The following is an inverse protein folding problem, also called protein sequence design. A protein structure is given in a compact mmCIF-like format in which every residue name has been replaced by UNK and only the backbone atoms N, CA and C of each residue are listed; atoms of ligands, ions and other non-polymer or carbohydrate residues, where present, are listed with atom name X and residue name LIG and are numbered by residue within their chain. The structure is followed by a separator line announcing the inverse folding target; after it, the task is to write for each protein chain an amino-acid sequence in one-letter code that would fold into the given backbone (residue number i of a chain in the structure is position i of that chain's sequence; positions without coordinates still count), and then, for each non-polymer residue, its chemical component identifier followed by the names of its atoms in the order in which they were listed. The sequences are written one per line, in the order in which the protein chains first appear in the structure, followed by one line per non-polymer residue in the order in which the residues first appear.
data_IF_069809184078
#
_entry.id   IF_069809184078
#
_cell.length_a   1.000
_cell.length_b   1.000
_cell.length_c   1.000
_cell.angle_alpha   90.00
_cell.angle_beta   90.00
_cell.angle_gamma   90.00
#
_symmetry.space_group_name_H-M   'P 1'
#
loop_
_entity.id
_entity.type
_entity.pdbx_description
1 polymer ?
#
# COMPACT_ATOMS: atom_id res chain seq x y z
N UNK A 1 -23.18 -0.92 2.61
CA UNK A 1 -21.54 -1.77 2.14
C UNK A 1 -21.86 -3.21 3.41
N UNK A 2 -21.72 -3.79 2.40
CA UNK A 2 -22.24 -5.45 2.78
C UNK A 2 -21.23 -5.80 3.45
N UNK A 3 -21.62 -7.09 5.06
CA UNK A 3 -20.86 -7.52 5.56
C UNK A 3 -19.75 -8.08 5.15
N UNK A 4 -20.00 -8.87 3.63
CA UNK A 4 -18.59 -9.65 3.13
C UNK A 4 -17.40 -8.64 2.89
N UNK A 5 -17.55 -7.07 2.21
CA UNK A 5 -16.37 -6.67 1.80
C UNK A 5 -15.83 -5.72 2.48
N UNK A 6 -16.65 -5.86 4.22
CA UNK A 6 -15.75 -5.22 5.57
C UNK A 6 -14.97 -6.45 5.81
N UNK A 7 -15.63 -7.69 5.59
CA UNK A 7 -14.67 -9.07 6.69
C UNK A 7 -13.23 -8.96 4.99
N UNK A 8 -13.21 -8.99 3.75
CA UNK A 8 -12.44 -8.86 3.00
C UNK A 8 -11.64 -7.99 3.27
N UNK A 9 -11.98 -6.59 3.49
CA UNK A 9 -11.04 -5.29 3.47
C UNK A 9 -10.57 -5.36 4.82
N UNK A 10 -10.71 -6.13 6.20
CA UNK A 10 -9.79 -6.61 7.32
C UNK A 10 -8.91 -7.09 6.32
N UNK A 11 -8.67 -8.27 5.90
CA UNK A 11 -7.29 -9.15 5.07
C UNK A 11 -6.59 -8.74 4.27
N UNK A 12 -7.90 -7.76 2.93
CA UNK A 12 -7.22 -7.53 1.68
C UNK A 12 -7.86 -6.52 1.19
N UNK A 13 -7.39 -5.20 1.60
CA UNK A 13 -7.82 -4.18 1.36
C UNK A 13 -7.86 -4.52 -0.20
N UNK A 14 -9.09 -3.62 -1.25
CA UNK A 14 -8.65 -3.28 -2.59
C UNK A 14 -9.00 -1.79 -2.67
N UNK A 15 -8.33 -1.46 -3.64
CA UNK A 15 -8.42 -0.41 -4.06
C UNK A 15 -9.42 -0.22 -4.93
N UNK A 16 -10.58 0.48 -4.83
CA UNK A 16 -11.89 0.68 -5.45
C UNK A 16 -11.35 1.73 -6.79
N UNK A 17 -11.60 1.79 -8.05
CA UNK A 17 -11.04 2.24 -8.97
C UNK A 17 -12.37 3.77 -8.42
N UNK A 18 -12.05 4.61 -8.57
CA UNK A 18 -12.86 6.28 -8.85
C UNK A 18 -13.73 6.22 -10.22
N UNK A 19 -14.61 6.72 -9.90
CA UNK A 19 -15.33 6.91 -10.89
C UNK A 19 -15.01 7.92 -11.51
N UNK A 20 -14.23 8.12 -13.11
CA UNK A 20 -13.72 8.84 -14.06
C UNK A 20 -14.49 10.65 -13.41
N UNK A 21 -14.27 11.50 -12.80
CA UNK A 21 -14.64 12.66 -12.87
C UNK A 21 -14.27 13.44 -14.04
N UNK A 22 -15.20 13.50 -15.31
CA UNK A 22 -14.69 14.35 -16.42
C UNK A 22 -14.23 15.51 -15.92
N UNK A 23 -12.81 15.71 -16.09
CA UNK A 23 -12.24 17.42 -16.05
C UNK A 23 -12.94 17.99 -16.75
N UNK A 24 -13.81 19.23 -16.16
CA UNK A 24 -14.18 20.50 -16.84
C UNK A 24 -13.36 21.72 -16.45
N UNK A 25 -12.32 22.14 -17.86
CA UNK A 25 -12.22 23.33 -17.64
C UNK A 25 -12.67 24.60 -16.85
N UNK A 26 -12.23 25.31 -16.40
CA UNK A 26 -13.23 26.45 -16.34
C UNK A 26 -12.38 27.33 -17.11
N UNK A 27 -13.57 28.46 -17.48
CA UNK A 27 -13.19 29.20 -18.65
C UNK A 27 -13.16 30.95 -17.76
N UNK A 28 -12.47 32.03 -18.40
CA UNK A 28 -12.15 32.87 -17.41
C UNK A 28 -13.67 33.63 -17.20
N UNK A 29 -14.92 33.21 -17.81
CA UNK A 29 -15.77 33.97 -17.22
C UNK A 29 -16.96 33.20 -16.21
N UNK A 30 -16.11 32.29 -16.02
CA UNK A 30 -16.80 31.59 -14.74
C UNK A 30 -16.11 31.95 -13.71
N UNK A 31 -14.82 33.15 -13.90
CA UNK A 31 -14.60 33.42 -13.15
C UNK A 31 -14.80 34.94 -12.54
N UNK A 32 -16.03 35.22 -11.65
CA UNK A 32 -16.57 36.58 -10.89
C UNK A 32 -15.69 36.86 -9.79
N UNK A 33 -14.69 37.79 -9.92
CA UNK A 33 -13.24 38.13 -9.25
C UNK A 33 -13.56 39.59 -9.80
N UNK A 34 -13.33 40.42 -8.62
CA UNK A 34 -13.70 41.87 -8.39
C UNK A 34 -12.03 42.48 -8.91
N UNK A 35 -11.88 43.27 -9.68
CA UNK A 35 -10.61 43.76 -9.89
C UNK A 35 -9.62 44.34 -8.80
N UNK A 36 -10.32 44.70 -7.55
CA UNK A 36 -9.57 44.91 -6.31
C UNK A 36 -9.03 43.52 -5.47
N UNK A 37 -10.36 42.10 -5.97
CA UNK A 37 -9.66 40.83 -5.14
C UNK A 37 -8.46 40.19 -6.18
N UNK A 38 -8.28 40.79 -7.33
CA UNK A 38 -7.61 40.18 -8.17
C UNK A 38 -6.06 39.88 -7.56
N UNK A 39 -5.39 40.58 -6.81
CA UNK A 39 -4.11 40.50 -6.80
C UNK A 39 -4.17 38.97 -5.14
N UNK A 40 -5.59 39.45 -4.17
CA UNK A 40 -5.69 37.86 -2.94
C UNK A 40 -5.90 37.18 -4.06
N UNK A 41 -6.34 36.86 -5.03
CA UNK A 41 -6.85 36.00 -5.17
C UNK A 41 -5.88 34.98 -6.08
N UNK A 42 -5.06 35.99 -6.88
CA UNK A 42 -3.89 35.63 -7.59
C UNK A 42 -2.77 34.63 -6.44
N UNK A 43 -2.49 35.39 -4.74
CA UNK A 43 -1.90 34.88 -4.00
C UNK A 43 -2.43 33.52 -3.32
N UNK A 44 -3.62 33.23 -3.23
CA UNK A 44 -4.54 31.86 -2.87
C UNK A 44 -4.51 30.66 -4.09
N UNK A 45 -4.40 31.62 -5.08
CA UNK A 45 -4.17 30.44 -5.95
C UNK A 45 -2.88 30.18 -6.22
N UNK A 46 -1.61 30.32 -5.91
CA UNK A 46 -0.46 30.14 -5.46
C UNK A 46 -0.43 29.17 -4.23
N UNK A 47 -0.75 30.01 -3.53
CA UNK A 47 -0.34 28.86 -2.37
C UNK A 47 -1.27 27.67 -2.54
N UNK A 48 -2.64 27.54 -3.17
CA UNK A 48 -3.26 26.28 -3.48
C UNK A 48 -1.66 25.68 -4.64
N UNK A 49 -1.70 26.09 -5.52
CA UNK A 49 -0.84 25.09 -6.20
C UNK A 49 0.32 24.33 -5.56
N UNK A 50 0.98 25.29 -5.00
CA UNK A 50 2.45 24.81 -3.87
C UNK A 50 1.66 23.81 -2.55
N UNK A 51 0.60 23.71 -2.20
CA UNK A 51 0.20 23.24 -1.23
C UNK A 51 0.20 21.37 -1.96
N UNK A 52 -0.61 21.58 -3.47
CA UNK A 52 -0.59 20.22 -3.94
C UNK A 52 0.45 19.54 -4.82
N UNK A 53 1.65 20.99 -5.49
CA UNK A 53 3.50 20.33 -5.32
C UNK A 53 3.28 19.74 -3.62
N UNK A 54 3.65 20.07 -2.64
CA UNK A 54 4.22 19.87 -1.15
C UNK A 54 3.52 18.45 -0.90
N UNK A 55 2.27 18.30 -1.21
CA UNK A 55 1.15 17.13 -0.86
C UNK A 55 2.07 15.77 -1.70
N UNK A 56 2.57 16.26 -2.93
CA UNK A 56 2.87 15.58 -4.26
C UNK A 56 4.25 14.96 -3.29
N UNK A 57 4.98 15.68 -2.85
CA UNK A 57 6.53 15.21 -2.41
C UNK A 57 6.34 14.71 -1.52
N UNK A 58 5.05 15.06 -0.57
CA UNK A 58 4.69 14.26 0.82
C UNK A 58 4.37 12.78 0.70
N UNK A 59 3.60 13.03 0.07
CA UNK A 59 3.47 11.24 -0.54
C UNK A 59 4.42 10.50 -1.24
N UNK A 60 5.51 10.58 -2.01
CA UNK A 60 6.75 9.81 -2.87
C UNK A 60 7.85 10.36 -1.36
N UNK A 61 7.73 11.11 -0.28
CA UNK A 61 8.49 10.97 0.29
C UNK A 61 8.11 9.67 1.57
N UNK A 62 6.83 9.22 2.07
CA UNK A 62 6.07 8.48 2.77
C UNK A 62 6.25 7.42 1.87
N UNK A 63 5.97 6.98 0.74
CA UNK A 63 6.70 6.08 -0.19
C UNK A 63 7.88 5.19 -0.10
N UNK A 64 8.71 6.29 -0.57
CA UNK A 64 9.94 6.09 -0.17
C UNK A 64 10.44 5.31 1.16
N UNK A 65 9.88 5.52 2.21
CA UNK A 65 10.04 5.30 3.67
C UNK A 65 9.75 4.35 3.81
N UNK A 66 8.52 3.77 3.45
CA UNK A 66 8.05 2.55 3.26
C UNK A 66 8.68 1.48 2.68
N UNK A 67 9.60 1.51 1.41
CA UNK A 67 10.24 1.27 0.25
C UNK A 67 11.47 0.24 1.32
N UNK A 68 12.20 1.65 2.10
CA UNK A 68 13.02 1.59 3.16
C UNK A 68 13.04 0.17 4.27
N UNK A 69 11.72 1.06 4.68
CA UNK A 69 11.38 -0.36 6.09
C UNK A 69 11.47 -1.66 5.23
N UNK A 70 10.87 -1.86 4.63
CA UNK A 70 10.82 -2.95 4.25
C UNK A 70 12.26 -3.83 3.68
N UNK A 71 13.62 -3.21 3.43
CA UNK A 71 14.13 -3.52 3.46
C UNK A 71 15.12 -4.18 4.98
N UNK A 72 14.81 -3.61 6.04
CA UNK A 72 15.00 -4.00 7.30
C UNK A 72 13.72 -5.31 7.81
N UNK A 73 13.02 -5.33 7.14
CA UNK A 73 11.80 -6.69 7.43
C UNK A 73 12.32 -7.61 6.84
N UNK A 74 13.05 -7.95 5.10
CA UNK A 74 13.63 -8.53 4.44
C UNK A 74 14.39 -9.51 5.17
N UNK A 75 15.57 -8.83 5.62
CA UNK A 75 16.62 -8.98 6.15
C UNK A 75 16.29 -9.46 7.55
N UNK A 76 15.34 -9.16 8.57
CA UNK A 76 14.63 -10.07 9.36
C UNK A 76 13.98 -11.54 9.02
N UNK A 77 13.19 -11.05 8.17
CA UNK A 77 12.63 -12.73 7.53
C UNK A 77 13.43 -13.62 6.65
N UNK A 78 14.72 -13.08 6.40
CA UNK A 78 15.40 -14.06 5.81
C UNK A 78 16.01 -14.63 6.93
N UNK A 79 16.75 -13.99 7.77
CA UNK A 79 17.61 -14.62 9.22
C UNK A 79 16.53 -15.55 9.81
N UNK A 80 15.11 -15.71 9.83
CA UNK A 80 14.19 -16.40 10.71
C UNK A 80 14.28 -17.48 9.78
N UNK A 81 14.11 -17.52 8.21
CA UNK A 81 13.71 -18.55 7.26
C UNK A 81 14.86 -19.33 7.18
N UNK A 82 16.22 -18.71 7.24
CA UNK A 82 17.23 -19.62 7.22
C UNK A 82 17.61 -20.59 8.96
N UNK A 83 17.15 -19.81 9.66
CA UNK A 83 16.88 -21.41 10.90
C UNK A 83 15.41 -21.90 11.50
N UNK A 84 14.41 -21.23 10.02
CA UNK A 84 13.54 -22.92 10.58
C UNK A 84 14.04 -23.51 9.27
N UNK A 85 14.49 -23.04 8.11
CA UNK A 85 14.74 -24.38 6.79
C UNK A 85 16.15 -25.29 7.19
N UNK A 86 17.13 -24.15 7.48
CA UNK A 86 18.51 -25.41 7.34
C UNK A 86 19.02 -26.19 8.71
N UNK A 87 17.86 -25.98 9.85
CA UNK A 87 18.16 -26.42 11.22
C UNK A 87 17.30 -27.88 11.11
N UNK A 88 18.35 -29.12 11.40
CA UNK A 88 17.37 -30.53 10.53
C UNK A 88 17.08 -31.02 11.74
N UNK A 89 16.74 -30.47 13.17
CA UNK A 89 16.14 -31.16 13.91
C UNK A 89 14.47 -31.13 14.08
N UNK A 90 14.43 -29.84 13.21
CA UNK A 90 12.98 -29.56 13.13
C UNK A 90 11.88 -30.69 12.12
N UNK A 91 11.22 -31.24 13.19
CA UNK A 91 10.11 -32.70 12.71
C UNK A 91 9.46 -31.90 11.78
N UNK A 92 9.30 -32.22 10.29
CA UNK A 92 7.90 -31.89 9.58
C UNK A 92 6.20 -32.12 10.60
N UNK A 93 6.11 -30.97 11.14
CA UNK A 93 4.39 -31.59 12.10
C UNK A 93 3.76 -30.07 11.58
N UNK A 94 2.94 -30.14 12.29
CA UNK A 94 0.97 -29.10 11.97
C UNK A 94 2.08 -27.69 11.86
N UNK A 95 2.44 -27.50 12.98
CA UNK A 95 3.38 -26.10 13.65
C UNK A 95 4.44 -25.67 12.67
N UNK A 96 5.52 -26.38 12.09
CA UNK A 96 5.81 -26.42 10.74
C UNK A 96 5.43 -25.74 9.64
N UNK A 97 4.70 -26.77 9.51
CA UNK A 97 3.68 -26.26 8.16
C UNK A 97 3.06 -24.74 8.65
N UNK A 98 2.75 -24.61 9.70
CA UNK A 98 1.76 -23.09 9.87
C UNK A 98 2.49 -22.21 9.82
N UNK A 99 3.73 -22.09 10.50
CA UNK A 99 5.02 -21.55 10.32
C UNK A 99 5.40 -20.70 9.04
N UNK A 100 5.50 -21.92 8.00
CA UNK A 100 5.88 -21.62 6.52
C UNK A 100 4.82 -20.47 5.88
N UNK A 101 3.54 -21.29 6.14
CA UNK A 101 2.38 -20.24 5.92
C UNK A 101 2.08 -19.23 6.27
N UNK A 102 2.09 -19.08 7.41
CA UNK A 102 2.30 -17.68 8.27
C UNK A 102 3.72 -16.71 7.58
N UNK A 103 4.91 -17.09 6.86
CA UNK A 103 5.65 -16.89 6.52
C UNK A 103 5.64 -16.74 4.89
N UNK A 104 4.89 -16.92 4.48
CA UNK A 104 4.43 -16.42 3.18
C UNK A 104 3.48 -15.66 3.26
N UNK A 105 2.42 -15.84 3.94
CA UNK A 105 1.52 -14.30 3.89
C UNK A 105 2.08 -13.29 4.50
N UNK A 106 2.98 -13.23 5.62
CA UNK A 106 3.72 -12.16 5.46
C UNK A 106 4.33 -11.75 4.55
N UNK A 107 5.50 -12.51 4.01
CA UNK A 107 6.02 -12.07 2.51
C UNK A 107 5.02 -11.40 1.71
N UNK A 108 3.90 -12.23 1.41
CA UNK A 108 3.15 -11.45 -0.06
C UNK A 108 2.33 -9.96 0.97
N UNK A 109 2.51 -9.53 2.24
CA UNK A 109 1.85 -8.19 2.26
C UNK A 109 3.04 -6.99 2.26
N UNK A 110 4.37 -7.51 2.48
CA UNK A 110 4.84 -6.59 2.00
C UNK A 110 5.64 -6.54 0.73
N UNK A 111 5.60 -7.60 0.03
CA UNK A 111 5.00 -7.41 -1.66
C UNK A 111 4.27 -6.45 -1.58
N UNK A 112 3.46 -6.76 -1.53
CA UNK A 112 1.90 -5.73 -1.77
C UNK A 112 1.92 -4.37 -1.33
N UNK A 113 2.80 -3.89 -0.41
CA UNK A 113 3.23 -2.81 0.00
C UNK A 113 4.22 -2.33 -0.65
N UNK A 114 5.57 -2.82 -1.05
CA UNK A 114 6.32 -2.59 -2.15
C UNK A 114 5.58 -1.66 -3.46
N UNK A 115 5.01 -3.13 -3.85
CA UNK A 115 4.39 -2.90 -5.18
C UNK A 115 3.63 -1.39 -5.14
N UNK A 116 2.41 -1.27 -4.56
CA UNK A 116 2.14 0.25 -3.77
C UNK A 116 2.73 1.21 -4.05
N UNK A 117 4.05 1.00 -2.97
CA UNK A 117 4.72 1.88 -2.88
C UNK A 117 5.52 2.60 -4.15
N UNK A 118 6.03 1.57 -5.39
CA UNK A 118 6.66 1.60 -6.56
C UNK A 118 5.96 2.39 -7.55
N UNK A 119 4.63 2.02 -7.28
CA UNK A 119 2.97 2.52 -7.88
C UNK A 119 3.22 4.23 -7.45
N UNK A 120 2.94 4.29 -6.21
CA UNK A 120 2.89 6.03 -5.82
C UNK A 120 4.42 6.85 -6.31
N UNK A 121 5.54 6.20 -6.17
CA UNK A 121 6.79 6.38 -6.98
C UNK A 121 6.54 6.97 -8.35
N UNK A 122 5.92 6.11 -9.37
CA UNK A 122 5.86 6.42 -10.43
C UNK A 122 5.96 7.09 -11.20
N UNK A 123 6.56 7.68 -11.95
CA UNK A 123 6.70 8.99 -12.90
C UNK A 123 5.54 9.16 -13.67
N UNK A 124 4.61 10.11 -13.26
CA UNK A 124 3.36 10.82 -14.07
C UNK A 124 3.42 11.99 -14.79
N UNK A 125 2.77 12.19 -15.96
CA UNK A 125 3.12 13.55 -16.22
C UNK A 125 1.93 15.01 -15.81
N UNK A 126 3.24 15.46 -15.76
CA UNK A 126 2.71 16.59 -14.79
C UNK A 126 2.67 18.20 -15.50
N UNK A 127 1.45 19.15 -15.41
CA UNK A 127 1.57 20.51 -16.03
C UNK A 127 2.12 21.26 -15.67
N UNK A 128 3.01 22.03 -16.24
CA UNK A 128 3.90 22.96 -15.19
C UNK A 128 3.91 24.14 -16.23
N UNK A 129 3.24 25.57 -15.48
CA UNK A 129 3.64 26.61 -16.22
C UNK A 129 4.71 27.10 -16.57
N UNK A 130 5.00 27.30 -17.86
CA UNK A 130 6.12 27.54 -18.15
C UNK A 130 6.25 29.44 -18.46
N UNK A 131 7.62 29.75 -19.00
CA UNK A 131 7.64 30.87 -19.33
C UNK A 131 7.18 31.76 -20.33
N UNK A 132 6.49 30.85 -21.24
CA UNK A 132 5.99 31.12 -22.59
C UNK A 132 4.51 31.26 -22.07
N UNK A 133 3.63 31.20 -20.95
CA UNK A 133 2.65 31.29 -20.62
C UNK A 133 2.11 32.49 -19.91
N UNK A 134 3.63 32.80 -19.57
CA UNK A 134 4.02 34.08 -18.83
C UNK A 134 3.69 35.15 -19.34
N UNK A 135 4.49 35.10 -20.86
CA UNK A 135 4.82 36.03 -21.70
C UNK A 135 3.35 36.93 -22.95
N UNK A 136 2.45 36.25 -22.47
CA UNK A 136 1.66 36.65 -23.64
C UNK A 136 0.86 37.65 -23.20
N UNK A 137 1.24 39.18 -23.51
CA UNK A 137 0.79 40.34 -22.93
C UNK A 137 -0.85 40.11 -23.92
N UNK A 138 -1.97 39.63 -23.86
CA UNK A 138 -3.32 40.03 -23.57
C UNK A 138 -4.07 40.90 -22.93
N UNK A 139 -5.48 40.86 -23.22
CA UNK A 139 -6.52 41.33 -22.36
C UNK A 139 -6.61 41.02 -21.30
N UNK A 140 -7.34 41.16 -20.09
CA UNK A 140 -7.41 40.55 -19.19
C UNK A 140 -6.57 39.43 -18.88
N UNK A 141 -5.04 39.54 -18.90
CA UNK A 141 -3.48 38.79 -18.66
C UNK A 141 -3.74 38.04 -17.28
N UNK A 142 -4.37 38.34 -16.26
CA UNK A 142 -3.56 38.47 -14.76
C UNK A 142 -5.14 37.40 -14.44
N UNK A 143 -6.65 37.57 -14.90
CA UNK A 143 -7.40 36.56 -15.05
C UNK A 143 -7.19 35.51 -15.85
N UNK A 144 -6.86 35.66 -17.12
CA UNK A 144 -6.28 34.46 -17.79
C UNK A 144 -5.42 33.30 -16.98
N UNK A 145 -4.05 33.90 -16.88
CA UNK A 145 -3.22 33.61 -15.84
C UNK A 145 -3.45 32.69 -14.42
N UNK A 146 -4.67 33.03 -13.49
CA UNK A 146 -5.09 32.49 -12.27
C UNK A 146 -5.78 31.52 -13.26
N UNK A 147 -6.45 31.43 -14.01
CA UNK A 147 -7.46 30.57 -14.51
C UNK A 147 -6.80 29.33 -15.44
N UNK A 148 -5.35 29.22 -15.88
CA UNK A 148 -4.66 28.46 -16.36
C UNK A 148 -3.94 27.87 -15.34
N UNK A 149 -3.47 28.52 -14.33
CA UNK A 149 -2.70 27.82 -13.19
C UNK A 149 -4.05 26.88 -12.34
N UNK A 150 -5.13 27.70 -12.35
CA UNK A 150 -6.02 26.72 -11.61
C UNK A 150 -6.65 25.32 -12.19
N UNK A 151 -6.61 25.39 -13.46
CA UNK A 151 -6.89 24.47 -14.73
C UNK A 151 -5.72 23.54 -14.62
N UNK A 152 -4.65 23.50 -14.58
CA UNK A 152 -3.32 22.98 -14.63
C UNK A 152 -3.04 22.27 -13.09
N UNK A 153 -3.24 23.51 -12.08
CA UNK A 153 -3.87 22.50 -10.84
C UNK A 153 -4.48 21.37 -10.58
N UNK A 154 -5.50 21.36 -11.37
CA UNK A 154 -7.02 20.51 -10.88
C UNK A 154 -6.65 19.15 -11.85
N UNK A 155 -6.07 19.45 -13.29
CA UNK A 155 -5.23 18.68 -13.93
C UNK A 155 -4.61 17.45 -13.23
N UNK A 156 -3.20 18.28 -12.53
CA UNK A 156 -2.33 17.68 -11.72
C UNK A 156 -3.28 17.03 -10.49
N UNK A 157 -3.97 17.31 -9.57
CA UNK A 157 -4.76 16.72 -8.42
C UNK A 157 -5.50 15.58 -8.92
N UNK A 158 -5.59 15.25 -10.05
CA UNK A 158 -6.21 13.90 -10.35
C UNK A 158 -4.91 12.79 -10.01
N UNK A 159 -3.80 13.18 -11.03
CA UNK A 159 -2.62 12.13 -10.89
C UNK A 159 -2.00 12.33 -9.71
N UNK A 160 -2.06 13.31 -8.76
CA UNK A 160 -2.02 13.16 -7.16
C UNK A 160 -2.64 12.63 -6.64
N UNK A 161 -4.07 12.39 -6.51
CA UNK A 161 -5.10 11.72 -6.32
C UNK A 161 -4.62 10.30 -6.09
N UNK A 162 -4.06 9.62 -7.48
CA UNK A 162 -4.08 8.43 -7.81
C UNK A 162 -2.37 8.22 -6.93
N UNK A 163 -1.62 8.63 -7.00
CA UNK A 163 -0.36 8.90 -5.95
C UNK A 163 -1.19 8.20 -4.59
N UNK A 164 -1.88 9.34 -3.87
CA UNK A 164 -2.54 9.34 -2.70
C UNK A 164 -2.92 7.78 -2.15
N UNK A 165 -4.08 7.62 -3.28
CA UNK A 165 -4.38 6.14 -3.27
C UNK A 165 -3.24 5.14 -2.79
N UNK A 166 -2.51 5.06 -4.26
CA UNK A 166 -1.28 4.41 -4.17
C UNK A 166 -0.72 4.22 -2.77
N UNK A 167 -0.01 4.98 -2.31
CA UNK A 167 0.54 5.00 -0.87
C UNK A 167 -0.66 4.90 0.51
N UNK A 168 -1.75 5.18 0.29
CA UNK A 168 -2.76 4.91 1.28
C UNK A 168 -2.66 3.04 1.10
N UNK A 169 -3.16 2.68 0.17
CA UNK A 169 -2.89 1.23 -0.27
C UNK A 169 -1.94 0.38 0.54
N UNK A 170 -0.55 0.95 -0.06
CA UNK A 170 0.55 0.84 0.47
C UNK A 170 1.02 0.83 2.40
N UNK A 171 0.29 1.99 3.09
CA UNK A 171 0.41 1.80 4.26
C UNK A 171 -0.65 0.83 4.94
N UNK A 172 -1.68 0.52 4.82
CA UNK A 172 -2.79 -0.63 4.65
C UNK A 172 -1.87 -2.11 4.74
N UNK A 173 -1.81 -1.97 3.57
CA UNK A 173 -0.92 -3.32 3.94
C UNK A 173 0.52 -3.33 4.24
N UNK A 174 1.42 -2.76 4.86
CA UNK A 174 2.44 -2.19 5.29
C UNK A 174 1.60 -2.97 7.02
N UNK A 175 0.45 -1.63 7.73
CA UNK A 175 0.16 -2.34 9.03
C UNK A 175 -0.55 -3.65 9.22
N UNK A 176 -0.93 -4.54 7.98
CA UNK A 176 -1.11 -5.53 8.24
C UNK A 176 -0.40 -6.85 8.49
N UNK A 177 1.34 -6.47 7.49
CA UNK A 177 2.40 -7.40 7.32
C UNK A 177 2.76 -7.30 8.81
N UNK A 178 3.17 -5.90 9.27
CA UNK A 178 3.49 -5.13 10.98
C UNK A 178 2.69 -6.03 11.89
N UNK A 179 1.33 -6.19 12.26
CA UNK A 179 0.28 -7.27 12.85
C UNK A 179 0.73 -8.55 12.53
N UNK A 180 0.86 -9.27 10.92
CA UNK A 180 0.71 -10.37 11.52
C UNK A 180 2.13 -10.77 11.89
N UNK A 181 2.93 -10.04 11.80
CA UNK A 181 4.65 -10.48 11.98
C UNK A 181 4.88 -10.39 13.54
N UNK A 182 4.22 -9.52 14.13
CA UNK A 182 3.57 -9.64 16.10
C UNK A 182 3.06 -10.68 16.33
N UNK A 183 2.22 -11.27 15.85
CA UNK A 183 1.07 -12.47 15.97
C UNK A 183 2.37 -13.70 15.84
N UNK A 184 2.66 -13.79 14.56
CA UNK A 184 3.66 -14.85 13.99
C UNK A 184 4.95 -15.11 15.56
N UNK A 185 5.28 -13.83 15.59
CA UNK A 185 6.39 -13.70 16.65
C UNK A 185 6.44 -14.33 18.10
N UNK A 186 4.40 -13.87 18.48
CA UNK A 186 4.59 -14.54 20.11
C UNK A 186 4.01 -15.65 19.37
N UNK A 187 3.70 -16.59 18.81
CA UNK A 187 3.40 -18.21 18.79
C UNK A 187 4.63 -18.63 18.44
N UNK A 188 5.23 -18.09 17.56
CA UNK A 188 6.71 -18.97 17.45
C UNK A 188 7.54 -18.45 18.95
N UNK A 189 7.11 -17.51 19.62
CA UNK A 189 8.32 -17.63 21.13
C UNK A 189 7.29 -18.34 22.06
N UNK A 190 6.16 -18.24 22.21
CA UNK A 190 5.30 -19.13 23.30
C UNK A 190 5.21 -20.97 22.78
N UNK A 191 5.39 -21.06 21.58
CA UNK A 191 6.18 -22.27 21.52
C UNK A 191 7.52 -23.26 21.38
N UNK A 192 8.61 -21.68 21.67
CA UNK A 192 9.79 -22.22 21.65
C UNK A 192 10.06 -21.92 23.66
N UNK A 193 9.48 -20.96 24.51
CA UNK A 193 9.36 -20.99 25.67
C UNK A 193 8.22 -22.63 26.13
N UNK A 194 7.52 -23.24 26.01
CA UNK A 194 6.98 -24.60 26.02
C UNK A 194 8.04 -25.67 25.77
N UNK A 195 8.72 -25.47 24.70
CA UNK A 195 9.65 -26.67 24.09
C UNK A 195 10.51 -26.59 25.38
N UNK A 196 11.12 -25.86 25.62
CA UNK A 196 12.35 -25.49 26.25
C UNK A 196 11.63 -25.68 28.17
N UNK A 197 10.80 -25.66 28.14
CA UNK A 197 10.28 -25.84 29.63
C UNK A 197 9.98 -26.82 30.03
N UNK A 198 10.26 -27.71 28.85
CA UNK A 198 9.64 -29.41 29.18
C UNK A 198 8.53 -29.77 30.03
N UNK A 199 7.52 -28.35 29.69
CA UNK A 199 6.26 -28.78 30.67
C UNK A 199 5.55 -30.26 30.34
N UNK A 200 4.53 -30.75 31.11
CA UNK A 200 3.50 -32.19 30.75
C UNK A 200 2.71 -32.03 30.01
N UNK A 201 2.31 -30.61 29.64
CA UNK A 201 1.35 -30.16 29.08
C UNK A 201 1.59 -30.71 27.50
N UNK A 202 2.69 -30.75 27.32
CA UNK A 202 3.02 -31.78 25.91
C UNK A 202 2.20 -32.08 25.61
N UNK A 203 1.61 -33.01 26.72
CA UNK A 203 0.51 -34.45 25.57
C UNK A 203 -0.78 -34.11 25.62
N UNK A 204 -1.20 -32.88 26.19
CA UNK A 204 -2.50 -32.40 25.44
C UNK A 204 -2.53 -31.65 24.20
N UNK A 205 -1.47 -30.37 24.11
CA UNK A 205 -0.90 -30.07 23.28
C UNK A 205 -0.68 -30.76 21.85
N UNK A 206 -0.06 -31.77 21.96
CA UNK A 206 0.30 -33.22 21.19
C UNK A 206 -0.66 -33.85 21.11
N UNK A 207 -1.56 -33.61 21.67
CA UNK A 207 -3.04 -34.82 21.30
C UNK A 207 -4.09 -33.45 20.61
N UNK A 208 -4.61 -32.51 20.73
CA UNK A 208 -4.91 -31.60 19.78
C UNK A 208 -4.07 -31.41 18.35
N UNK A 209 -2.63 -31.58 18.42
CA UNK A 209 -2.20 -31.41 17.30
C UNK A 209 -1.95 -32.20 16.73
N UNK A 210 -2.26 -33.79 17.26
CA UNK A 210 -1.96 -34.80 17.02
C UNK A 210 -3.60 -35.10 15.53
N UNK A 211 -4.69 -34.38 16.53
CA UNK A 211 -5.66 -34.63 15.45
C UNK A 211 -5.41 -33.70 14.31
N UNK A 212 -5.02 -32.50 14.48
CA UNK A 212 -4.96 -31.50 13.46
C UNK A 212 -3.76 -31.96 12.37
N UNK A 213 -3.14 -33.08 12.76
CA UNK A 213 -1.29 -33.45 11.66
C UNK A 213 -1.88 -34.36 11.12
N UNK A 214 -2.88 -34.89 10.88
CA UNK A 214 -3.49 -35.03 9.96
C UNK A 214 -2.75 -35.47 8.09
N UNK A 215 -2.46 -36.74 7.69
CA UNK A 215 -1.39 -36.51 6.49
C UNK A 215 -1.72 -35.51 5.27
N UNK A 216 -3.52 -34.99 5.67
CA UNK A 216 -3.62 -33.94 4.62
C UNK A 216 -3.53 -32.41 4.77
N UNK A 217 -2.79 -32.57 5.80
CA UNK A 217 -3.02 -30.97 6.43
C UNK A 217 -1.74 -30.27 5.47
N UNK A 218 -0.23 -30.78 5.42
CA UNK A 218 0.71 -30.53 4.60
C UNK A 218 0.06 -30.09 3.11
N UNK A 219 -0.50 -31.38 2.74
CA UNK A 219 -1.55 -31.08 1.28
C UNK A 219 -2.34 -30.28 1.21
N UNK A 220 -3.05 -29.84 1.84
CA UNK A 220 -3.60 -28.54 2.40
C UNK A 220 -3.06 -27.10 2.61
N UNK A 221 -2.39 -26.66 3.11
CA UNK A 221 -1.22 -25.72 3.21
C UNK A 221 -0.79 -25.25 1.61
N UNK A 222 0.25 -26.72 1.03
CA UNK A 222 0.49 -26.75 -0.48
C UNK A 222 -0.67 -26.13 -1.20
N UNK A 223 -1.98 -26.26 -0.97
CA UNK A 223 -2.71 -25.72 -1.74
C UNK A 223 -3.42 -24.53 -1.90
N UNK A 224 -3.47 -24.12 -0.20
CA UNK A 224 -3.66 -22.77 0.02
C UNK A 224 -2.31 -21.90 -0.62
N UNK A 225 -0.99 -22.55 -0.47
CA UNK A 225 -0.07 -21.74 -1.17
C UNK A 225 -0.27 -21.66 -2.75
N UNK A 226 -0.85 -22.94 -3.62
CA UNK A 226 -1.23 -22.63 -4.75
C UNK A 226 -2.12 -21.49 -5.21
N UNK A 227 -2.79 -21.51 -3.77
CA UNK A 227 -3.97 -20.44 -4.50
C UNK A 227 -3.63 -19.28 -4.05
N UNK A 228 -3.13 -18.62 -2.74
CA UNK A 228 -2.28 -17.38 -2.71
C UNK A 228 -1.45 -16.92 -3.71
N UNK A 229 -0.70 -17.93 -4.51
CA UNK A 229 0.45 -17.55 -5.86
C UNK A 229 -0.60 -17.16 -6.67
N UNK A 230 -1.30 -18.06 -7.74
CA UNK A 230 -2.58 -18.10 -7.97
C UNK A 230 -3.22 -16.64 -8.32
N UNK A 231 -3.60 -15.98 -7.14
CA UNK A 231 -4.72 -15.33 -6.66
C UNK A 231 -3.26 -13.72 -6.52
N UNK A 232 -2.23 -13.86 -6.52
CA UNK A 232 -0.88 -13.16 -6.28
C UNK A 232 -0.89 -12.95 -7.86
N UNK A 233 -1.47 -14.04 -9.25
CA UNK A 233 -0.69 -13.44 -10.16
C UNK A 233 -1.84 -13.13 -11.14
N UNK A 234 -3.36 -13.44 -10.62
CA UNK A 234 -4.10 -13.15 -11.33
C UNK A 234 -4.23 -11.33 -10.79
N UNK A 235 -4.04 -11.07 -9.92
CA UNK A 235 -4.17 -9.69 -9.11
C UNK A 235 -3.47 -8.81 -10.12
N UNK A 236 -1.70 -9.39 -10.47
CA UNK A 236 -1.25 -8.73 -11.29
C UNK A 236 -1.43 -8.37 -13.05
N UNK A 237 -2.52 -9.25 -13.27
CA UNK A 237 -3.32 -9.03 -14.99
C UNK A 237 -4.29 -8.29 -14.74
N UNK A 238 -4.89 -7.76 -13.59
CA UNK A 238 -6.16 -6.66 -13.58
C UNK A 238 -5.22 -5.59 -13.36
N UNK A 239 -4.37 -4.74 -12.62
CA UNK A 239 -3.66 -3.80 -12.88
C UNK A 239 -3.35 -3.37 -14.19
N UNK A 240 -3.42 -3.84 -15.08
CA UNK A 240 -3.00 -3.52 -16.48
C UNK A 240 -4.10 -2.37 -17.55
N UNK A 241 -5.34 -2.69 -16.53
CA UNK A 241 -6.80 -2.06 -17.21
C UNK A 241 -6.98 -0.51 -16.38
#
# INVERSE_FOLDING_TARGET
MSKIKKFRELFWPLLEPLNQVDFKPIHIDDLVIEENDLDLCWDLTLRYYDSEEDRRNSIETKSTIFISAIGFVIAILLSMATDLLLNSNIKAGFLTSFSILMWVFIVVYFCRTVWFSIRALERQGYHRIGYKDITTGRENYRKMLITEVINETRKNSLTINLKVDNMVMAQEYFKRGVVAAVIYSIVVGIYGFIFKANWDYIEIINSILRVFSAKWFPLLNMACLMIIIVIFFQLRMRSKR
#
